data_IF_846868171732
#
_entry.id   IF_846868171732
#
_cell.length_a   1.000
_cell.length_b   1.000
_cell.length_c   1.000
_cell.angle_alpha   90.00
_cell.angle_beta   90.00
_cell.angle_gamma   90.00
#
_symmetry.space_group_name_H-M   'P 1'
#
loop_
_entity.id
_entity.type
_entity.pdbx_description
1 polymer ?
#
# COMPACT_ATOMS: atom_id res chain seq x y z
N UNK A 1 -5.75 18.45 -16.82
CA UNK A 1 -5.09 17.77 -17.32
C UNK A 1 -3.45 17.36 -16.59
N UNK A 2 -3.15 18.45 -16.33
CA UNK A 2 -2.19 18.67 -15.05
C UNK A 2 -1.91 17.70 -14.09
N UNK A 3 -2.73 16.98 -13.19
CA UNK A 3 -2.83 15.98 -12.06
C UNK A 3 -3.06 14.68 -12.95
N UNK A 4 -3.53 14.28 -13.91
CA UNK A 4 -3.53 13.37 -15.13
C UNK A 4 -2.58 13.03 -15.24
N UNK A 5 -1.30 13.57 -15.61
CA UNK A 5 0.10 13.79 -16.42
C UNK A 5 1.01 13.58 -15.32
N UNK A 6 0.70 13.77 -13.81
CA UNK A 6 1.55 13.71 -12.63
C UNK A 6 1.30 12.16 -12.25
N UNK A 7 -0.19 11.83 -12.88
CA UNK A 7 -0.25 10.40 -12.19
C UNK A 7 0.31 9.67 -12.97
N UNK A 8 0.35 9.48 -14.15
CA UNK A 8 1.20 8.87 -14.67
C UNK A 8 2.43 8.87 -14.78
N UNK A 9 2.97 10.05 -14.42
CA UNK A 9 4.41 10.17 -14.25
C UNK A 9 4.74 9.21 -12.75
N UNK A 10 4.28 9.25 -11.92
CA UNK A 10 4.13 8.64 -10.85
C UNK A 10 4.20 7.48 -10.85
N UNK A 11 3.31 6.80 -11.33
CA UNK A 11 3.40 5.41 -11.68
C UNK A 11 4.71 4.86 -12.47
N UNK A 12 4.94 5.42 -13.70
CA UNK A 12 6.12 5.60 -14.58
C UNK A 12 7.26 5.27 -13.57
N UNK A 13 7.67 5.90 -12.62
CA UNK A 13 8.83 6.20 -11.72
C UNK A 13 8.74 4.80 -10.79
N UNK A 14 7.58 4.37 -10.23
CA UNK A 14 7.57 3.18 -9.77
C UNK A 14 8.09 2.12 -10.58
N UNK A 15 7.19 2.24 -11.75
CA UNK A 15 7.59 1.14 -12.74
C UNK A 15 9.14 1.12 -12.95
N UNK A 16 9.49 2.33 -12.96
CA UNK A 16 11.00 2.39 -13.02
C UNK A 16 11.57 1.83 -12.10
N UNK A 17 11.50 1.71 -10.53
CA UNK A 17 12.41 1.69 -9.71
C UNK A 17 12.05 0.03 -9.78
N UNK A 18 10.81 -0.60 -10.19
CA UNK A 18 10.81 -1.87 -10.06
C UNK A 18 11.37 -2.38 -10.71
N UNK A 19 11.63 -2.31 -12.14
CA UNK A 19 12.11 -2.95 -13.38
C UNK A 19 13.85 -2.43 -12.91
N UNK A 20 14.43 -1.56 -11.86
CA UNK A 20 15.83 -1.53 -11.76
C UNK A 20 16.29 -2.81 -10.87
N UNK A 21 15.02 -2.55 -9.86
CA UNK A 21 15.34 -3.54 -8.91
C UNK A 21 15.72 -5.28 -9.02
N UNK A 22 14.65 -5.36 -10.28
CA UNK A 22 14.11 -7.16 -11.05
C UNK A 22 15.72 -7.34 -11.91
N UNK A 23 16.03 -5.71 -12.77
CA UNK A 23 17.22 -5.93 -13.67
C UNK A 23 18.54 -6.44 -12.67
N UNK A 24 18.52 -5.92 -11.37
CA UNK A 24 19.73 -6.59 -10.53
C UNK A 24 19.69 -7.84 -9.77
N UNK A 25 18.61 -8.41 -9.60
CA UNK A 25 18.15 -9.11 -9.22
C UNK A 25 18.44 -9.97 -10.35
N UNK A 26 17.84 -10.31 -11.59
CA UNK A 26 18.62 -11.28 -12.21
C UNK A 26 20.21 -11.16 -12.62
N UNK A 27 20.58 -9.78 -12.44
CA UNK A 27 22.16 -10.03 -12.33
C UNK A 27 23.13 -10.74 -11.35
N UNK A 28 22.13 -11.30 -10.27
CA UNK A 28 22.86 -11.66 -9.50
C UNK A 28 23.49 -11.14 -8.22
N UNK A 29 23.23 -9.99 -7.80
CA UNK A 29 23.73 -9.19 -7.22
C UNK A 29 23.13 -9.35 -5.89
N UNK A 30 22.36 -9.95 -5.63
CA UNK A 30 21.23 -10.06 -4.08
C UNK A 30 21.16 -11.86 -4.24
N UNK A 31 21.18 -12.93 -3.68
CA UNK A 31 21.21 -13.53 -3.61
C UNK A 31 19.63 -13.87 -2.79
N UNK A 32 19.10 -15.28 -2.64
CA UNK A 32 17.77 -15.34 -2.75
C UNK A 32 17.80 -14.79 -0.53
N UNK A 33 18.67 -15.01 0.15
CA UNK A 33 19.14 -14.73 1.47
C UNK A 33 18.88 -13.57 1.56
N UNK A 34 19.64 -12.63 0.90
CA UNK A 34 19.75 -11.27 0.66
C UNK A 34 18.11 -10.24 0.56
N UNK A 35 17.47 -11.47 -0.26
CA UNK A 35 16.03 -10.76 -0.80
C UNK A 35 15.23 -10.69 0.21
N UNK A 36 15.15 -12.04 1.10
CA UNK A 36 14.48 -12.24 2.32
C UNK A 36 14.94 -11.52 3.32
N UNK A 37 16.41 -10.78 3.50
CA UNK A 37 16.62 -9.97 4.83
C UNK A 37 16.41 -8.55 4.16
N UNK A 38 16.19 -8.23 2.86
CA UNK A 38 15.57 -6.69 2.30
C UNK A 38 14.75 -6.68 3.14
N UNK A 39 13.18 -7.54 2.73
CA UNK A 39 12.24 -7.73 2.71
C UNK A 39 11.83 -7.74 4.38
N UNK A 40 12.37 -8.72 5.24
CA UNK A 40 11.97 -8.00 5.99
C UNK A 40 12.58 -7.06 7.28
N UNK A 41 13.72 -6.53 6.87
CA UNK A 41 14.66 -4.86 7.36
C UNK A 41 13.60 -3.63 6.46
N UNK A 42 13.00 -4.07 5.41
CA UNK A 42 11.77 -3.37 5.21
C UNK A 42 10.46 -3.02 6.36
N UNK A 43 10.21 -4.82 6.03
CA UNK A 43 8.70 -4.62 6.54
C UNK A 43 8.74 -4.77 8.19
N UNK A 44 9.68 -4.90 8.83
CA UNK A 44 9.81 -5.05 10.33
C UNK A 44 10.60 -4.04 10.81
N UNK A 45 11.04 -3.53 10.49
CA UNK A 45 12.11 -2.56 10.91
C UNK A 45 11.64 -0.94 10.39
N UNK A 46 11.82 -1.18 8.97
CA UNK A 46 11.86 0.65 8.33
C UNK A 46 10.16 0.83 8.22
N UNK A 47 9.19 0.03 8.28
CA UNK A 47 8.02 0.20 7.79
C UNK A 47 7.73 1.15 9.32
N UNK A 48 7.78 0.26 10.54
CA UNK A 48 7.17 0.57 11.77
C UNK A 48 8.06 1.83 12.18
N UNK A 49 9.37 2.02 12.05
CA UNK A 49 9.99 3.24 12.18
C UNK A 49 9.01 4.26 11.61
N UNK A 50 9.21 4.24 10.04
CA UNK A 50 8.38 5.28 9.58
C UNK A 50 7.28 5.63 10.12
N UNK A 51 6.28 4.55 10.45
CA UNK A 51 4.89 4.83 10.95
C UNK A 51 4.72 5.61 12.46
N UNK A 52 6.11 5.36 13.36
CA UNK A 52 6.07 6.24 13.96
C UNK A 52 6.88 7.60 14.61
N UNK A 53 7.70 7.90 13.34
CA UNK A 53 8.18 9.24 13.44
C UNK A 53 6.60 9.81 12.21
N UNK A 54 6.20 9.18 11.30
CA UNK A 54 5.00 10.03 10.73
C UNK A 54 4.12 10.68 11.93
N UNK A 55 3.67 9.54 12.92
CA UNK A 55 2.55 9.79 13.77
C UNK A 55 3.43 10.92 14.82
N UNK A 56 4.26 10.35 15.38
CA UNK A 56 4.56 11.62 16.37
C UNK A 56 5.55 13.14 15.63
N UNK A 57 5.46 13.60 14.61
CA UNK A 57 6.01 14.22 13.80
C UNK A 57 4.62 15.09 13.06
N UNK A 58 3.91 14.67 12.78
CA UNK A 58 2.45 14.91 11.83
C UNK A 58 1.27 15.01 12.43
N UNK A 59 1.26 14.63 14.12
CA UNK A 59 0.06 14.18 14.45
C UNK A 59 -0.26 14.68 15.54
N UNK A 60 -1.20 15.75 16.02
CA UNK A 60 -0.93 15.98 18.06
C UNK A 60 -2.22 14.90 18.43
N UNK A 61 -2.42 15.04 19.70
CA UNK A 61 -2.81 13.70 20.27
C UNK A 61 -4.49 14.13 20.06
N UNK A 62 -5.08 14.99 20.02
CA UNK A 62 -6.43 16.05 19.46
C UNK A 62 -6.58 15.61 18.14
N UNK A 63 -5.53 15.45 16.88
CA UNK A 63 -6.02 15.23 15.33
C UNK A 63 -6.12 13.58 15.33
N UNK A 64 -5.15 12.49 16.18
CA UNK A 64 -5.60 11.28 16.51
C UNK A 64 -6.68 11.17 16.74
N UNK A 65 -7.36 11.60 18.07
CA UNK A 65 -8.62 11.88 18.32
C UNK A 65 -9.99 12.08 17.43
N UNK A 66 -9.92 12.59 16.02
CA UNK A 66 -10.26 13.47 15.28
C UNK A 66 -10.58 12.64 14.07
N UNK A 67 -9.50 11.51 14.27
CA UNK A 67 -8.84 10.43 13.43
C UNK A 67 -9.51 9.30 12.83
N UNK A 68 -9.80 9.05 14.43
CA UNK A 68 -10.60 7.67 15.10
C UNK A 68 -12.07 7.79 14.18
N UNK A 69 -12.84 8.76 14.26
CA UNK A 69 -14.52 8.56 13.38
C UNK A 69 -14.18 8.71 11.61
N UNK A 70 -12.48 8.74 11.51
CA UNK A 70 -12.43 9.01 10.27
C UNK A 70 -11.90 7.32 9.53
N UNK A 71 -11.67 6.73 10.29
CA UNK A 71 -11.46 4.98 9.80
C UNK A 71 -12.49 4.39 9.12
N UNK A 72 -13.57 4.95 9.39
CA UNK A 72 -15.07 4.26 8.83
C UNK A 72 -14.54 5.09 7.60
N UNK A 73 -13.95 5.19 6.82
CA UNK A 73 -14.07 5.69 5.00
C UNK A 73 -12.94 4.83 5.16
N UNK A 74 -11.95 4.43 4.97
CA UNK A 74 -10.85 3.52 4.69
C UNK A 74 -11.80 2.03 5.27
N UNK A 75 -12.47 1.59 6.14
CA UNK A 75 -12.42 0.82 6.42
C UNK A 75 -13.79 0.67 5.47
N UNK A 76 -15.03 1.26 5.21
CA UNK A 76 -15.80 1.08 4.33
C UNK A 76 -15.60 0.81 2.89
N UNK A 77 -14.44 1.23 2.65
CA UNK A 77 -13.32 1.41 1.51
C UNK A 77 -13.39 -0.11 1.45
N UNK A 78 -12.57 -0.68 1.85
CA UNK A 78 -11.81 -1.74 2.06
C UNK A 78 -12.76 -3.10 2.40
N UNK A 79 -14.47 -3.06 2.93
CA UNK A 79 -15.51 -3.50 3.27
C UNK A 79 -16.14 -3.88 1.74
N UNK A 80 -16.38 -2.66 0.83
CA UNK A 80 -16.78 -2.76 -0.50
C UNK A 80 -15.20 -3.34 -1.34
N UNK A 81 -14.27 -3.10 -1.40
CA UNK A 81 -13.64 -3.78 -2.20
C UNK A 81 -13.60 -5.36 -2.59
N UNK A 82 -13.78 -5.55 -0.85
CA UNK A 82 -13.45 -6.99 -0.56
C UNK A 82 -15.11 -7.88 -1.44
N UNK A 83 -16.73 -7.06 -1.11
CA UNK A 83 -17.29 -7.05 -1.73
C UNK A 83 -17.12 -7.61 -3.00
N UNK A 84 -16.82 -6.30 -4.17
CA UNK A 84 -16.01 -6.60 -5.60
C UNK A 84 -15.08 -7.56 -5.55
N UNK A 85 -14.11 -7.97 -5.19
CA UNK A 85 -13.47 -9.24 -5.53
C UNK A 85 -14.13 -10.72 -5.08
N UNK A 86 -14.91 -10.29 -4.29
CA UNK A 86 -16.11 -11.87 -4.44
C UNK A 86 -16.83 -11.72 -5.60
N UNK A 87 -17.06 -10.85 -6.03
CA UNK A 87 -18.25 -10.68 -7.02
C UNK A 87 -17.54 -11.04 -8.42
N UNK A 88 -16.28 -10.50 -8.78
CA UNK A 88 -15.31 -10.61 -9.48
C UNK A 88 -15.00 -12.10 -9.79
N UNK A 89 -14.71 -12.50 -8.38
CA UNK A 89 -14.01 -14.21 -8.42
C UNK A 89 -15.30 -14.97 -8.91
N UNK A 90 -16.78 -14.28 -8.31
CA UNK A 90 -17.89 -15.26 -9.10
C UNK A 90 -17.94 -14.91 -10.82
N UNK A 91 -18.27 -13.55 -10.63
CA UNK A 91 -18.26 -13.47 -12.58
C UNK A 91 -16.82 -14.53 -13.68
N UNK A 92 -15.86 -14.36 -12.98
CA UNK A 92 -14.85 -15.37 -13.51
C UNK A 92 -14.35 -16.79 -13.57
N UNK A 93 -15.29 -16.97 -13.18
CA UNK A 93 -16.00 -18.18 -11.96
C UNK A 93 -14.27 -18.72 -11.58
N UNK A 94 -13.75 -18.27 -10.69
CA UNK A 94 -11.87 -18.87 -10.09
C UNK A 94 -12.22 -20.02 -9.41
N UNK A 95 -11.44 -20.62 -10.22
CA UNK A 95 -11.49 -22.50 -9.16
C UNK A 95 -11.04 -21.95 -7.40
N UNK A 96 -12.37 -22.97 -6.98
CA UNK A 96 -12.36 -22.83 -5.52
C UNK A 96 -11.30 -22.96 -4.55
N UNK A 97 -10.48 -23.82 -5.31
CA UNK A 97 -8.80 -23.63 -4.50
C UNK A 97 -8.33 -22.28 -4.65
N UNK A 98 -8.26 -21.44 -5.70
CA UNK A 98 -7.77 -20.21 -5.81
C UNK A 98 -8.82 -19.35 -5.20
N UNK A 99 -9.70 -19.58 -5.12
CA UNK A 99 -10.40 -17.98 -5.06
C UNK A 99 -10.51 -17.26 -4.14
N UNK A 100 -9.57 -18.00 -2.35
CA UNK A 100 -9.34 -17.21 -1.08
C UNK A 100 -8.77 -15.90 -1.65
N UNK A 101 -7.01 -17.01 -2.18
CA UNK A 101 -5.77 -16.33 -2.58
C UNK A 101 -6.17 -15.46 -3.48
N UNK A 102 -6.96 -15.30 -4.87
CA UNK A 102 -7.36 -14.60 -6.00
C UNK A 102 -8.02 -12.88 -5.49
N UNK A 103 -9.26 -13.57 -4.25
CA UNK A 103 -9.65 -12.24 -3.40
C UNK A 103 -8.59 -11.67 -2.49
N UNK A 104 -7.93 -12.29 -1.93
CA UNK A 104 -6.55 -11.62 -0.83
C UNK A 104 -5.90 -10.62 -1.90
N UNK A 105 -5.45 -11.25 -3.08
CA UNK A 105 -4.81 -10.86 -4.15
C UNK A 105 -5.29 -9.11 -4.92
N UNK A 106 -6.62 -9.37 -5.19
CA UNK A 106 -7.01 -8.46 -5.47
C UNK A 106 -7.70 -6.99 -4.31
N UNK A 107 -8.00 -7.59 -3.11
CA UNK A 107 -8.31 -6.83 -2.12
C UNK A 107 -7.12 -5.99 -1.56
N UNK A 108 -5.98 -6.67 -1.30
CA UNK A 108 -5.04 -6.16 -0.62
C UNK A 108 -3.86 -5.60 -1.02
N UNK A 109 -4.20 -4.13 -0.96
CA UNK A 109 -3.73 -3.23 -1.59
C UNK A 109 -2.37 -3.02 -0.99
N UNK A 110 -1.56 -2.66 -2.04
CA UNK A 110 -0.07 -2.19 -1.36
C UNK A 110 0.22 -0.64 -1.29
N UNK A 111 -0.48 0.08 -0.37
CA UNK A 111 -0.80 1.62 -0.27
C UNK A 111 0.23 2.03 0.67
N UNK A 112 1.18 1.42 0.94
CA UNK A 112 2.54 2.00 1.60
C UNK A 112 3.42 2.29 0.42
N UNK A 113 4.02 1.00 -0.28
CA UNK A 113 4.57 1.00 -1.53
C UNK A 113 4.31 1.64 -2.44
N UNK A 114 3.67 1.92 -3.45
CA UNK A 114 3.00 1.86 -4.18
C UNK A 114 1.99 3.22 -3.82
N UNK A 115 1.09 2.84 -2.92
CA UNK A 115 -0.19 4.39 -2.55
C UNK A 115 0.67 5.72 -2.51
N UNK A 116 1.82 5.68 -1.53
CA UNK A 116 2.08 6.61 -0.68
C UNK A 116 3.20 7.74 -1.76
N UNK A 117 4.19 6.98 -2.66
CA UNK A 117 4.52 7.88 -3.18
C UNK A 117 3.73 8.52 -4.83
N UNK A 118 2.35 7.93 -4.86
CA UNK A 118 1.84 8.66 -5.68
C UNK A 118 0.72 9.67 -5.08
N UNK A 119 0.54 9.45 -4.05
CA UNK A 119 -0.30 9.87 -3.33
C UNK A 119 0.21 11.81 -2.96
N UNK A 120 1.41 11.43 -2.49
CA UNK A 120 2.47 12.59 -2.71
C UNK A 120 2.52 12.81 -3.60
N UNK A 121 3.26 12.64 -4.94
CA UNK A 121 3.56 13.31 -6.29
C UNK A 121 1.89 13.99 -6.12
N UNK A 122 0.82 13.32 -6.50
CA UNK A 122 -0.23 14.18 -6.68
C UNK A 122 -0.94 15.40 -5.08
N UNK A 123 -0.49 14.98 -4.19
CA UNK A 123 -1.18 15.75 -3.35
C UNK A 123 -0.50 16.04 -2.29
N UNK A 124 0.92 16.02 -2.45
CA UNK A 124 2.00 16.53 -1.37
C UNK A 124 2.17 16.04 0.20
N UNK A 125 3.02 16.37 0.74
CA UNK A 125 3.11 15.81 2.08
C UNK A 125 1.68 15.86 2.77
N UNK A 126 0.79 16.40 2.42
CA UNK A 126 -0.32 16.38 3.46
C UNK A 126 -1.16 15.54 3.44
N UNK A 127 -1.31 14.52 2.10
CA UNK A 127 -1.77 12.87 1.82
C UNK A 127 -1.01 12.48 2.81
N UNK A 128 0.09 12.67 3.27
CA UNK A 128 0.82 11.17 3.81
C UNK A 128 -0.22 10.81 4.98
N UNK A 129 -0.34 11.56 6.16
CA UNK A 129 -1.22 11.29 7.13
C UNK A 129 -2.13 9.87 6.76
N UNK A 130 -3.11 11.12 5.99
CA UNK A 130 -4.33 9.62 5.07
C UNK A 130 -3.69 8.75 4.73
N UNK A 131 -2.83 8.41 3.88
CA UNK A 131 -2.12 7.25 3.52
C UNK A 131 -1.90 6.08 4.56
N UNK A 132 -1.56 6.58 5.50
CA UNK A 132 -0.81 6.16 6.58
C UNK A 132 -2.17 5.17 7.82
N UNK A 133 -2.99 6.05 8.06
CA UNK A 133 -3.82 6.00 8.41
C UNK A 133 -4.91 4.87 7.62
N UNK A 134 -5.16 4.70 6.34
CA UNK A 134 -5.49 3.84 5.52
C UNK A 134 -4.67 2.43 5.63
N UNK A 135 -3.61 2.41 5.67
CA UNK A 135 -2.89 1.65 6.04
C UNK A 135 -2.75 0.94 7.40
N UNK A 136 -3.11 1.85 8.21
CA UNK A 136 -3.00 1.04 9.65
C UNK A 136 -4.05 0.30 9.66
N UNK A 137 -5.44 0.80 9.17
CA UNK A 137 -6.68 -0.08 9.04
C UNK A 137 -6.73 -1.11 8.31
N UNK A 138 -5.62 -1.09 6.98
CA UNK A 138 -5.69 -2.17 6.13
C UNK A 138 -4.84 -3.35 7.01
N UNK A 139 -3.78 -3.11 7.34
CA UNK A 139 -3.13 -3.97 8.44
C UNK A 139 -3.97 -4.76 9.54
N UNK A 140 -4.95 -3.71 10.23
CA UNK A 140 -5.49 -4.37 11.44
C UNK A 140 -6.57 -5.11 11.65
N UNK A 141 -7.54 -4.81 9.99
CA UNK A 141 -7.97 -5.14 9.68
C UNK A 141 -8.01 -7.33 9.01
N UNK A 142 -7.09 -7.23 8.12
CA UNK A 142 -6.84 -7.98 7.85
C UNK A 142 -5.14 -8.28 7.33
#
# INVERSE_FOLDING_TARGET
>A
MEIFLTSISGILVILGMILVGFVMGEKGWFDDESRGLIAKLVTQIALPCYMLYTITQRFTATDLLKMLPELRFPALSMAILLGIATAVAGIFAVKKERRGLFISMFFNSNTIFVGLPINQALFGDASIPYVLIYYMCNTTFF
#
